data_IF_923328908915
#
_entry.id   IF_923328908915
#
_cell.length_a   1.000
_cell.length_b   1.000
_cell.length_c   1.000
_cell.angle_alpha   90.00
_cell.angle_beta   90.00
_cell.angle_gamma   90.00
#
_symmetry.space_group_name_H-M   'P 1'
#
loop_
_entity.id
_entity.type
_entity.pdbx_description
1 polymer ?
#
# COMPACT_ATOMS: atom_id res chain seq x y z
N UNK A 1 16.33 -9.46 1.12
CA UNK A 1 16.82 -9.47 -0.02
C UNK A 1 16.10 -10.31 -0.70
N UNK A 2 14.79 -9.70 -1.69
CA UNK A 2 14.34 -10.39 -2.27
C UNK A 2 14.55 -10.82 -3.94
N UNK A 3 14.54 -11.68 -4.13
CA UNK A 3 14.97 -12.28 -6.18
C UNK A 3 14.68 -11.04 -7.10
N UNK A 4 13.87 -10.09 -6.70
CA UNK A 4 13.85 -8.99 -7.65
C UNK A 4 14.63 -7.40 -7.13
N UNK A 5 15.10 -7.70 -6.05
CA UNK A 5 15.95 -6.68 -5.61
C UNK A 5 17.80 -6.56 -5.47
N UNK A 6 18.89 -6.03 -6.48
CA UNK A 6 19.68 -6.08 -6.44
C UNK A 6 20.60 -4.73 -5.12
N UNK A 7 21.72 -5.28 -5.00
CA UNK A 7 22.44 -4.41 -4.15
C UNK A 7 22.82 -2.48 -5.55
N UNK A 8 22.86 -1.38 -5.21
CA UNK A 8 23.64 -1.04 -6.29
C UNK A 8 24.67 0.02 -5.89
N UNK A 9 24.79 -0.11 -4.68
CA UNK A 9 25.63 0.83 -3.81
C UNK A 9 26.28 -0.21 -3.41
N UNK A 10 27.96 -0.27 -3.39
CA UNK A 10 28.92 -0.92 -2.78
C UNK A 10 28.87 -0.83 -1.70
N UNK A 11 29.06 1.08 -1.26
CA UNK A 11 29.13 1.19 0.72
C UNK A 11 28.08 1.46 0.94
N UNK A 12 27.16 0.70 0.61
CA UNK A 12 25.46 0.55 1.09
C UNK A 12 25.54 -0.41 2.74
N UNK A 13 26.98 -1.27 2.59
CA UNK A 13 27.44 -1.86 4.05
C UNK A 13 27.60 -0.89 4.82
N UNK A 14 28.94 -0.47 4.06
CA UNK A 14 29.67 0.49 5.30
C UNK A 14 28.93 1.72 5.72
N UNK A 15 27.87 2.27 5.19
CA UNK A 15 27.06 3.43 5.79
C UNK A 15 25.85 2.75 6.71
N UNK A 16 25.77 1.13 6.96
CA UNK A 16 24.69 0.84 7.94
C UNK A 16 25.31 0.05 8.30
N UNK A 17 26.91 -0.18 8.50
CA UNK A 17 27.91 -0.47 9.80
C UNK A 17 28.55 1.01 10.22
N UNK A 18 28.28 2.07 10.13
CA UNK A 18 28.33 3.41 10.50
C UNK A 18 27.26 3.76 11.86
N UNK A 19 26.17 3.31 11.60
CA UNK A 19 24.82 3.45 12.84
C UNK A 19 25.03 2.41 13.03
N UNK A 20 25.16 0.81 13.16
CA UNK A 20 25.45 -0.50 14.29
C UNK A 20 26.77 0.02 15.18
N UNK A 21 28.12 0.92 14.52
CA UNK A 21 29.43 0.95 15.23
C UNK A 21 29.10 2.28 16.48
N UNK A 22 27.96 2.96 16.23
CA UNK A 22 27.92 4.40 16.72
C UNK A 22 28.21 4.22 18.54
N UNK A 23 29.46 4.41 19.10
CA UNK A 23 29.69 4.09 20.19
C UNK A 23 28.67 4.58 21.36
N UNK A 24 28.04 5.51 20.77
CA UNK A 24 27.09 6.00 22.02
C UNK A 24 25.59 5.59 22.30
N UNK A 25 25.11 5.14 20.50
CA UNK A 25 23.65 4.55 20.42
C UNK A 25 23.47 3.95 19.08
N UNK A 26 25.07 3.12 18.83
CA UNK A 26 24.88 2.11 17.76
C UNK A 26 23.98 0.66 18.66
N UNK A 27 24.26 0.41 19.75
CA UNK A 27 23.79 -0.84 20.38
C UNK A 27 22.51 -0.56 20.51
N UNK A 28 21.24 0.38 20.71
CA UNK A 28 20.05 0.67 20.62
C UNK A 28 19.27 0.18 19.22
N UNK A 29 20.33 0.24 18.59
CA UNK A 29 19.69 -0.18 16.75
C UNK A 29 19.60 -1.90 16.48
N UNK A 30 18.65 -1.99 16.29
CA UNK A 30 17.57 -3.44 15.86
C UNK A 30 18.03 -3.42 14.03
N UNK A 31 17.54 -2.66 13.60
CA UNK A 31 18.31 -2.56 12.16
C UNK A 31 18.27 -1.06 11.45
N UNK A 32 18.72 -1.26 10.22
CA UNK A 32 18.92 -0.15 9.23
C UNK A 32 17.49 -0.57 8.42
N UNK A 33 16.82 0.28 7.40
CA UNK A 33 16.17 0.10 6.45
C UNK A 33 16.44 1.21 5.64
N UNK A 34 16.69 0.83 4.61
CA UNK A 34 17.12 1.38 3.38
C UNK A 34 15.42 1.67 1.97
N UNK A 35 15.12 3.06 1.31
CA UNK A 35 14.52 2.49 0.90
C UNK A 35 14.09 1.72 -0.38
N UNK A 36 13.25 1.29 -0.78
CA UNK A 36 13.17 0.35 -1.93
C UNK A 36 12.71 0.83 -3.02
N UNK A 37 13.81 1.10 -3.88
CA UNK A 37 13.77 1.88 -5.56
C UNK A 37 13.31 1.22 -6.55
N UNK A 38 12.90 1.30 -7.37
CA UNK A 38 12.88 0.17 -8.66
C UNK A 38 13.68 1.10 -10.05
N UNK A 39 13.80 0.18 -10.84
CA UNK A 39 14.76 0.46 -12.26
C UNK A 39 13.24 1.03 -13.54
N UNK A 40 12.72 0.09 -12.78
CA UNK A 40 11.83 0.09 -13.94
C UNK A 40 10.49 1.07 -14.14
N UNK A 41 10.56 1.97 -13.22
CA UNK A 41 9.47 3.12 -12.83
C UNK A 41 9.54 4.03 -14.08
N UNK A 42 8.53 4.65 -14.88
CA UNK A 42 8.16 5.07 -16.22
C UNK A 42 7.80 6.60 -15.39
N UNK A 43 8.19 8.04 -16.20
CA UNK A 43 7.87 8.86 -15.61
C UNK A 43 7.57 9.65 -14.65
N UNK A 44 5.93 9.07 -15.55
CA UNK A 44 4.65 9.39 -14.27
C UNK A 44 3.78 8.18 -13.56
N UNK A 45 4.96 7.41 -13.58
CA UNK A 45 4.44 6.22 -12.54
C UNK A 45 3.18 5.64 -12.63
N UNK A 46 2.69 5.28 -14.21
CA UNK A 46 1.60 4.71 -14.00
C UNK A 46 0.01 4.29 -12.76
N UNK A 47 0.53 3.58 -12.59
CA UNK A 47 0.45 2.55 -11.40
C UNK A 47 0.72 2.54 -9.78
N UNK A 48 1.73 4.02 -9.65
CA UNK A 48 1.86 5.09 -8.43
C UNK A 48 2.76 3.58 -7.51
N UNK A 49 3.64 2.67 -8.30
CA UNK A 49 4.63 2.13 -7.67
C UNK A 49 5.36 2.65 -6.84
N UNK A 50 6.31 3.38 -7.44
CA UNK A 50 7.73 3.70 -6.57
C UNK A 50 7.06 4.69 -5.30
N UNK A 51 6.25 4.50 -4.62
CA UNK A 51 6.08 5.37 -3.22
C UNK A 51 6.91 5.92 -2.78
N UNK A 52 7.18 7.03 -3.47
CA UNK A 52 7.97 8.37 -3.06
C UNK A 52 7.20 9.08 -1.76
N UNK A 53 5.99 9.15 -1.75
CA UNK A 53 6.14 9.84 -0.42
C UNK A 53 5.97 9.00 1.07
N UNK A 54 6.07 7.70 0.35
CA UNK A 54 6.09 6.75 1.77
C UNK A 54 7.89 7.03 2.22
N UNK A 55 8.45 6.97 1.02
CA UNK A 55 10.41 6.81 1.40
C UNK A 55 10.64 8.34 1.57
N UNK A 56 10.26 9.49 1.00
CA UNK A 56 10.67 10.29 1.23
C UNK A 56 10.19 11.55 2.15
N UNK A 57 8.92 11.42 2.93
CA UNK A 57 8.19 11.84 3.83
C UNK A 57 8.17 10.37 4.99
N UNK A 58 7.36 9.82 4.86
CA UNK A 58 6.85 9.52 6.01
C UNK A 58 7.84 8.46 6.72
N UNK A 59 8.82 7.54 6.15
CA UNK A 59 9.78 7.02 6.77
C UNK A 59 10.48 7.70 7.71
N UNK A 60 11.11 9.12 6.93
CA UNK A 60 11.72 10.21 8.12
C UNK A 60 10.83 10.54 8.94
N UNK A 61 9.69 10.99 8.87
CA UNK A 61 8.90 11.50 9.90
C UNK A 61 8.78 10.20 11.30
N UNK A 62 8.94 8.55 10.52
CA UNK A 62 8.67 7.49 11.74
C UNK A 62 9.89 7.68 12.29
N UNK A 63 11.30 7.87 12.24
CA UNK A 63 12.47 7.82 12.58
C UNK A 63 12.77 8.27 13.44
N UNK A 64 11.73 9.75 13.43
CA UNK A 64 11.97 10.49 14.43
C UNK A 64 11.22 10.08 15.98
N UNK A 65 10.10 8.99 15.48
CA UNK A 65 9.65 8.31 16.98
C UNK A 65 10.39 6.71 17.15
N UNK A 66 11.42 6.36 16.52
CA UNK A 66 12.49 5.25 16.93
C UNK A 66 12.37 4.30 15.82
N UNK A 67 12.17 4.61 14.54
CA UNK A 67 12.89 4.20 13.36
C UNK A 67 11.74 3.42 12.54
N UNK A 68 11.76 3.24 11.45
CA UNK A 68 10.41 2.72 10.43
C UNK A 68 10.63 1.37 10.61
N UNK A 69 9.40 0.78 9.51
CA UNK A 69 8.97 -0.55 9.85
C UNK A 69 9.97 -1.13 8.84
N UNK A 70 10.12 -2.45 9.31
CA UNK A 70 10.96 -3.45 8.37
C UNK A 70 10.20 -3.91 7.00
N UNK A 71 9.91 -3.49 6.08
CA UNK A 71 9.45 -3.62 5.02
C UNK A 71 10.35 -5.14 3.83
N UNK A 72 10.87 -5.64 4.65
CA UNK A 72 11.36 -7.36 3.97
C UNK A 72 12.81 -7.07 2.81
N UNK A 73 13.03 -5.99 2.38
CA UNK A 73 14.12 -5.99 1.68
C UNK A 73 14.58 -4.36 1.91
N UNK A 74 15.72 -4.60 1.57
CA UNK A 74 17.46 -3.34 1.14
C UNK A 74 17.16 -3.37 3.29
N UNK A 75 17.51 -4.01 3.74
CA UNK A 75 17.34 -3.82 5.63
C UNK A 75 18.40 -4.64 5.90
N UNK A 76 18.98 -4.10 7.15
CA UNK A 76 20.27 -5.08 7.53
C UNK A 76 20.11 -5.02 9.19
N UNK A 77 20.26 -6.02 9.64
CA UNK A 77 19.78 -6.23 10.87
C UNK A 77 21.05 -7.17 12.09
N UNK A 78 20.75 -6.31 12.93
CA UNK A 78 21.38 -6.78 14.18
C UNK A 78 20.65 -8.46 14.62
N UNK A 79 21.42 -8.83 14.44
CA UNK A 79 21.33 -10.59 14.44
C UNK A 79 20.50 -11.09 16.06
N UNK A 80 21.23 -10.38 17.30
CA UNK A 80 20.42 -10.63 18.39
C UNK A 80 19.23 -10.17 18.58
N UNK A 81 18.71 -9.10 17.86
CA UNK A 81 17.13 -8.63 18.06
C UNK A 81 15.97 -9.58 17.02
N UNK A 82 16.77 -10.15 15.94
CA UNK A 82 15.83 -11.31 15.51
C UNK A 82 15.97 -12.62 15.87
N UNK A 83 17.36 -13.00 16.86
CA UNK A 83 17.57 -13.83 17.65
C UNK A 83 16.21 -13.54 19.09
N UNK A 84 15.25 -12.96 19.23
CA UNK A 84 14.56 -12.80 20.36
C UNK A 84 14.80 -11.66 21.50
N UNK A 85 16.23 -11.67 21.47
CA UNK A 85 16.95 -10.51 22.71
C UNK A 85 15.88 -9.52 22.82
N UNK A 86 15.31 -8.94 24.37
CA UNK A 86 14.92 -8.28 24.31
C UNK A 86 16.00 -6.60 24.56
N UNK A 87 15.50 -5.75 24.41
CA UNK A 87 16.92 -4.61 24.45
C UNK A 87 16.81 -4.24 26.05
N UNK A 88 18.14 -4.06 26.79
CA UNK A 88 18.80 -3.98 28.10
C UNK A 88 19.32 -2.51 27.61
N UNK A 89 18.96 -1.53 28.04
CA UNK A 89 19.80 -0.19 28.15
C UNK A 89 21.36 -0.33 28.99
N UNK A 90 21.48 -1.15 29.74
CA UNK A 90 23.10 -1.51 30.32
C UNK A 90 23.86 -2.02 28.68
N UNK A 91 24.71 -1.43 28.32
CA UNK A 91 25.66 -1.58 27.57
C UNK A 91 26.55 -2.90 28.27
N UNK A 92 26.75 -2.78 29.26
CA UNK A 92 27.54 -3.99 29.75
C UNK A 92 27.65 -5.61 29.32
N UNK A 93 26.20 -5.67 28.96
CA UNK A 93 25.57 -7.32 28.18
C UNK A 93 25.76 -7.86 27.03
N UNK A 94 26.40 -6.85 25.86
CA UNK A 94 26.49 -6.69 24.91
C UNK A 94 27.92 -7.24 24.39
N UNK A 95 28.07 -8.02 25.45
CA UNK A 95 29.65 -9.54 25.43
C UNK A 95 28.92 -10.18 23.98
N UNK A 96 29.75 -9.41 23.16
CA UNK A 96 30.32 -10.82 21.92
C UNK A 96 30.70 -12.04 22.66
N UNK A 97 29.66 -13.07 22.65
CA UNK A 97 29.92 -14.50 22.95
C UNK A 97 30.59 -14.90 21.80
N UNK A 98 31.83 -14.53 21.84
CA UNK A 98 32.94 -14.97 21.21
C UNK A 98 33.06 -16.71 20.98
N UNK A 99 32.38 -17.39 20.85
CA UNK A 99 32.01 -18.58 20.23
C UNK A 99 33.35 -18.71 19.15
N UNK A 100 34.77 -18.80 19.84
CA UNK A 100 35.56 -19.49 18.66
C UNK A 100 36.10 -21.03 18.95
N UNK A 101 34.73 -21.84 18.18
CA UNK A 101 35.20 -22.63 18.20
C UNK A 101 35.85 -23.15 16.56
N UNK A 102 36.97 -22.96 16.79
CA UNK A 102 37.76 -23.45 15.30
C UNK A 102 37.23 -25.27 14.81
N UNK A 103 36.38 -25.21 14.07
CA UNK A 103 35.66 -25.85 13.61
C UNK A 103 36.76 -26.47 12.00
N UNK A 104 36.49 -27.72 11.46
CA UNK A 104 36.87 -27.90 10.10
C UNK A 104 35.47 -27.83 9.37
N UNK A 105 35.56 -27.60 8.60
CA UNK A 105 34.75 -27.10 7.31
C UNK A 105 33.51 -28.55 7.44
N UNK A 106 34.27 -29.50 6.77
CA UNK A 106 32.92 -30.40 6.78
C UNK A 106 32.33 -30.77 8.85
N UNK A 107 33.04 -30.88 9.28
CA UNK A 107 32.38 -30.58 10.74
C UNK A 107 31.66 -29.88 11.00
N UNK A 108 31.63 -28.67 10.30
CA UNK A 108 30.53 -27.16 10.41
C UNK A 108 29.31 -27.77 9.21
N UNK A 109 29.60 -28.24 7.64
CA UNK A 109 28.67 -28.78 7.36
C UNK A 109 28.20 -29.58 7.63
N UNK A 110 28.58 -31.03 8.46
CA UNK A 110 27.62 -31.27 9.18
C UNK A 110 26.74 -31.28 10.10
N UNK A 111 27.23 -30.19 10.85
CA UNK A 111 26.32 -29.42 11.67
C UNK A 111 25.26 -28.85 11.34
N UNK A 112 25.42 -27.77 10.07
CA UNK A 112 24.41 -27.34 9.63
C UNK A 112 23.47 -28.17 8.67
N UNK A 113 23.30 -29.31 8.57
CA UNK A 113 22.26 -30.24 7.52
C UNK A 113 21.67 -30.72 8.97
N UNK A 114 22.44 -30.80 9.95
CA UNK A 114 20.76 -30.80 11.42
C UNK A 114 20.13 -29.92 11.85
N UNK A 115 20.82 -28.34 11.57
CA UNK A 115 19.72 -27.42 11.53
C UNK A 115 18.87 -27.00 10.31
N UNK A 116 18.83 -27.56 9.20
CA UNK A 116 18.30 -27.13 8.42
C UNK A 116 16.86 -28.57 7.58
N UNK A 117 16.71 -29.20 8.94
CA UNK A 117 15.70 -30.21 8.72
C UNK A 117 14.14 -29.59 8.86
N UNK A 118 13.27 -30.16 8.34
CA UNK A 118 12.05 -30.25 8.16
C UNK A 118 11.30 -30.42 9.31
N UNK A 119 11.69 -30.92 10.84
CA UNK A 119 11.33 -31.29 11.74
C UNK A 119 12.41 -30.14 13.02
N UNK A 120 13.10 -29.22 12.31
CA UNK A 120 14.03 -28.29 13.47
C UNK A 120 13.15 -27.32 14.08
N UNK A 121 12.19 -26.78 13.64
CA UNK A 121 10.95 -25.85 14.45
C UNK A 121 10.22 -25.85 15.04
N UNK A 122 10.18 -27.59 15.31
CA UNK A 122 8.89 -29.00 15.90
C UNK A 122 9.39 -27.99 17.46
N UNK A 123 8.16 -27.70 18.34
CA UNK A 123 8.04 -27.19 19.63
C UNK A 123 9.03 -26.39 20.00
N UNK A 124 9.59 -25.30 19.27
CA UNK A 124 10.46 -24.54 19.02
C UNK A 124 9.91 -22.89 19.15
N UNK A 125 10.78 -21.98 19.50
CA UNK A 125 10.06 -20.77 19.46
C UNK A 125 10.26 -19.66 17.86
N UNK A 126 10.87 -20.68 17.10
CA UNK A 126 10.83 -20.39 15.81
C UNK A 126 10.00 -19.57 15.04
N UNK A 127 9.77 -18.64 14.19
CA UNK A 127 8.64 -18.11 14.02
C UNK A 127 7.56 -17.82 15.06
N UNK A 128 7.55 -17.60 16.32
CA UNK A 128 6.63 -17.68 17.59
C UNK A 128 7.33 -16.09 18.37
N UNK A 129 8.51 -16.06 18.43
CA UNK A 129 9.38 -15.14 19.19
C UNK A 129 10.66 -15.14 18.42
N UNK A 130 11.11 -16.07 17.78
CA UNK A 130 12.70 -15.97 17.14
C UNK A 130 12.67 -15.76 15.76
N UNK A 131 13.15 -15.40 15.07
CA UNK A 131 13.47 -15.18 13.28
C UNK A 131 12.10 -14.25 13.25
N UNK A 132 12.12 -14.31 11.78
CA UNK A 132 10.54 -14.12 11.14
C UNK A 132 9.30 -14.01 11.86
N UNK A 133 8.57 -13.25 12.21
CA UNK A 133 7.27 -13.93 12.87
C UNK A 133 6.46 -14.89 11.76
N UNK A 134 5.35 -15.74 12.47
CA UNK A 134 4.68 -17.10 10.92
C UNK A 134 3.23 -16.26 11.36
N UNK A 135 2.43 -16.51 10.25
CA UNK A 135 0.71 -16.70 10.46
C UNK A 135 0.53 -15.15 9.73
N UNK A 136 1.29 -14.34 9.36
CA UNK A 136 0.85 -13.08 8.42
C UNK A 136 1.72 -12.88 6.95
N UNK A 137 0.71 -12.20 6.29
CA UNK A 137 1.16 -12.22 4.96
C UNK A 137 2.17 -11.11 4.87
N UNK A 138 2.49 -10.44 6.27
CA UNK A 138 3.24 -9.45 5.94
C UNK A 138 4.24 -9.42 7.00
N UNK A 139 5.24 -10.48 6.85
CA UNK A 139 6.05 -11.23 7.82
C UNK A 139 6.96 -10.12 8.43
N UNK A 140 7.22 -9.33 7.80
CA UNK A 140 8.43 -8.39 7.96
C UNK A 140 7.73 -7.19 8.31
N UNK A 141 6.76 -6.63 8.10
CA UNK A 141 6.36 -5.42 9.13
C UNK A 141 6.03 -6.02 10.81
N UNK A 142 5.07 -7.33 11.10
CA UNK A 142 5.21 -7.90 12.22
C UNK A 142 6.01 -8.03 12.72
N UNK A 143 7.27 -8.57 11.99
CA UNK A 143 8.65 -8.72 12.74
C UNK A 143 9.50 -7.18 13.12
N UNK A 144 9.22 -6.18 12.56
CA UNK A 144 9.67 -5.47 12.54
C UNK A 144 9.27 -4.58 14.24
N UNK A 145 7.83 -4.84 14.05
CA UNK A 145 7.00 -4.53 15.09
C UNK A 145 7.14 -4.86 16.06
N UNK A 146 7.78 -6.31 16.15
CA UNK A 146 7.89 -7.15 17.56
C UNK A 146 9.22 -6.78 18.23
N UNK A 147 10.12 -6.69 17.09
CA UNK A 147 11.25 -5.99 17.72
C UNK A 147 11.63 -4.87 18.46
N UNK A 148 10.60 -4.15 17.56
CA UNK A 148 10.38 -2.49 18.63
C UNK A 148 10.03 -2.38 19.64
N UNK A 149 8.85 -3.14 19.63
CA UNK A 149 8.28 -3.90 21.02
C UNK A 149 8.79 -4.48 22.00
N UNK A 150 10.19 -5.26 21.38
CA UNK A 150 11.63 -5.43 22.97
C UNK A 150 11.88 -4.04 23.03
N UNK A 151 12.06 -2.85 22.77
CA UNK A 151 12.84 -1.96 23.03
C UNK A 151 13.63 -1.64 22.45
N UNK A 152 13.61 -2.90 20.96
CA UNK A 152 15.03 -1.77 20.11
C UNK A 152 14.44 -0.73 19.56
N UNK A 153 15.37 0.14 18.62
CA UNK A 153 15.00 1.46 17.70
C UNK A 153 15.55 0.89 16.42
N UNK A 154 15.04 1.28 15.32
CA UNK A 154 15.08 1.17 13.67
C UNK A 154 16.04 2.35 13.17
N UNK A 155 16.77 2.39 12.33
CA UNK A 155 16.86 3.68 11.14
C UNK A 155 16.17 3.55 10.12
N UNK A 156 15.87 4.80 9.84
CA UNK A 156 15.86 4.97 8.06
C UNK A 156 16.71 5.93 7.73
N UNK A 157 17.75 5.04 6.69
CA UNK A 157 18.60 5.61 5.88
C UNK A 157 18.34 5.69 4.25
N UNK A 158 18.37 7.04 3.97
CA UNK A 158 17.98 7.41 2.11
C UNK A 158 19.02 8.05 1.82
N UNK A 159 20.42 7.33 1.67
CA UNK A 159 21.40 8.02 0.78
C UNK A 159 21.28 8.29 -0.85
N UNK A 160 22.23 9.48 -1.31
CA UNK A 160 21.94 10.07 -2.06
C UNK A 160 22.21 9.26 -3.97
N UNK A 161 22.93 8.14 -3.52
CA UNK A 161 23.06 6.95 -4.54
C UNK A 161 22.27 5.59 -3.93
N UNK A 162 20.88 5.34 -4.53
CA UNK A 162 19.98 4.43 -4.17
C UNK A 162 20.88 3.16 -3.79
N UNK A 163 20.49 2.73 -2.99
CA UNK A 163 21.56 1.36 -1.96
C UNK A 163 20.81 0.32 -2.41
N UNK A 164 19.57 -0.06 -2.83
CA UNK A 164 18.99 -0.95 -3.23
C UNK A 164 17.99 -0.75 -4.82
N UNK A 165 17.86 -1.49 -5.85
CA UNK A 165 16.94 -1.55 -6.83
C UNK A 165 16.49 -2.83 -6.97
N UNK A 166 15.53 -2.63 -7.70
CA UNK A 166 14.31 -3.81 -7.79
C UNK A 166 13.51 -3.63 -9.29
N UNK A 167 12.58 -4.51 -9.30
CA UNK A 167 11.52 -3.85 -10.24
C UNK A 167 9.69 -3.80 -9.94
N UNK A 168 9.73 -3.31 -9.76
CA UNK A 168 8.13 -2.80 -9.86
C UNK A 168 7.45 -3.74 -10.70
N UNK A 169 6.09 -4.13 -10.68
CA UNK A 169 4.83 -4.42 -11.42
C UNK A 169 4.69 -3.96 -12.38
N UNK A 170 3.80 -4.11 -13.63
CA UNK A 170 4.52 -3.60 -14.86
C UNK A 170 2.66 -3.82 -15.37
N UNK A 171 1.70 -4.32 -14.66
CA UNK A 171 0.16 -4.30 -14.96
C UNK A 171 -0.70 -3.78 -13.82
N UNK A 172 -1.63 -3.45 -14.11
CA UNK A 172 -2.61 -2.77 -12.73
C UNK A 172 -2.98 -3.94 -12.13
N UNK A 173 -3.18 -5.35 -13.23
CA UNK A 173 -3.59 -6.49 -12.36
C UNK A 173 -2.15 -7.30 -10.83
N UNK A 174 -1.11 -6.85 -11.49
CA UNK A 174 -0.02 -7.07 -10.37
C UNK A 174 -0.10 -6.14 -9.49
N UNK A 175 -0.61 -4.91 -9.75
CA UNK A 175 -0.23 -3.88 -8.97
C UNK A 175 -1.27 -3.66 -7.80
N UNK A 176 -2.75 -4.52 -8.06
CA UNK A 176 -3.63 -4.50 -7.45
C UNK A 176 -3.68 -5.69 -6.08
N UNK A 177 -3.19 -6.95 -6.76
CA UNK A 177 -3.04 -8.01 -6.30
C UNK A 177 -2.00 -7.92 -5.01
N UNK A 178 -0.80 -7.07 -5.59
CA UNK A 178 -0.20 -6.72 -4.81
C UNK A 178 -0.36 -5.74 -3.24
N UNK A 179 -1.28 -4.74 -3.84
CA UNK A 179 -1.90 -4.12 -2.81
C UNK A 179 -2.74 -4.58 -1.85
N UNK A 180 -3.75 -5.64 -2.73
CA UNK A 180 -4.46 -6.65 -1.67
C UNK A 180 -3.88 -7.92 -0.85
N UNK A 181 -2.49 -8.10 -0.77
CA UNK A 181 -1.78 -8.81 -0.14
C UNK A 181 -1.33 -7.88 1.41
N UNK A 182 -0.78 -7.00 0.83
CA UNK A 182 -0.51 -5.89 2.33
C UNK A 182 -1.56 -4.92 2.74
N UNK A 183 -2.16 -4.98 2.07
CA UNK A 183 -3.35 -4.57 2.91
C UNK A 183 -4.37 -5.78 3.98
N UNK A 184 -4.54 -6.73 3.22
CA UNK A 184 -4.95 -7.86 3.91
C UNK A 184 -3.84 -8.24 5.45
N UNK A 185 -2.61 -8.31 5.48
CA UNK A 185 -1.49 -8.64 6.13
C UNK A 185 -1.51 -7.79 7.23
N UNK A 186 -1.45 -6.27 7.00
CA UNK A 186 -1.65 -5.67 7.94
C UNK A 186 -2.77 -5.28 8.80
N UNK A 187 -4.16 -5.22 7.80
CA UNK A 187 -5.47 -5.20 8.77
C UNK A 187 -5.48 -6.81 9.53
N UNK A 188 -4.98 -7.99 9.03
CA UNK A 188 -4.72 -9.04 10.00
C UNK A 188 -4.12 -8.57 11.18
N UNK A 189 -2.92 -8.18 11.11
CA UNK A 189 -2.21 -7.43 12.35
C UNK A 189 -2.56 -6.26 13.23
N UNK A 190 -3.77 -5.88 12.65
CA UNK A 190 -4.47 -4.43 13.18
C UNK A 190 -5.42 -5.44 14.23
N UNK A 191 -6.17 -6.55 13.74
CA UNK A 191 -7.00 -7.18 14.35
C UNK A 191 -6.64 -8.49 15.21
N UNK A 192 -5.27 -8.72 15.56
CA UNK A 192 -4.49 -9.36 16.42
C UNK A 192 -4.56 -8.89 17.64
N UNK A 193 -3.80 -9.42 18.10
CA UNK A 193 -3.15 -9.39 19.69
C UNK A 193 -2.13 -8.65 19.49
N UNK A 194 -1.23 -8.56 18.24
CA UNK A 194 -0.46 -7.58 17.52
C UNK A 194 -0.85 -6.08 17.42
N UNK A 195 -2.06 -5.78 17.42
CA UNK A 195 -2.27 -4.07 17.19
C UNK A 195 -1.52 -3.03 17.63
N UNK A 196 -1.26 -1.99 17.18
CA UNK A 196 0.32 -1.62 17.92
C UNK A 196 -0.07 -0.33 18.85
N UNK A 197 -1.64 -0.04 19.15
CA UNK A 197 -2.13 0.66 20.18
C UNK A 197 -2.26 -0.08 21.03
N UNK A 198 -2.62 -1.65 21.43
CA UNK A 198 -2.63 -2.24 22.73
C UNK A 198 -0.84 -3.15 22.64
N UNK A 199 -0.81 -3.84 21.69
CA UNK A 199 0.59 -4.54 22.00
C UNK A 199 2.13 -3.50 22.06
N UNK A 200 1.84 -2.74 21.54
CA UNK A 200 2.95 -1.48 21.24
C UNK A 200 2.96 -0.30 22.67
N UNK A 201 1.54 -0.41 23.40
CA UNK A 201 1.43 0.52 24.60
C UNK A 201 2.31 0.94 25.59
N UNK A 202 3.29 1.63 25.70
CA UNK A 202 3.95 2.52 26.82
C UNK A 202 5.12 1.03 26.10
N UNK A 203 5.35 0.77 25.21
CA UNK A 203 6.40 -0.51 24.88
C UNK A 203 7.19 0.63 23.91
N UNK A 204 6.77 0.97 22.81
CA UNK A 204 7.25 2.16 21.65
C UNK A 204 6.11 3.79 21.41
N UNK A 205 7.34 4.79 21.28
CA UNK A 205 6.18 5.88 21.06
C UNK A 205 4.73 6.10 20.70
N UNK A 206 3.77 6.96 21.01
CA UNK A 206 2.36 6.66 20.60
C UNK A 206 3.04 7.72 19.08
N UNK A 207 3.32 8.06 18.63
CA UNK A 207 4.02 8.70 17.15
C UNK A 207 4.05 7.78 16.24
N UNK A 208 4.95 6.44 16.71
CA UNK A 208 5.01 4.76 16.09
C UNK A 208 3.87 4.14 15.84
N UNK A 209 3.42 4.24 16.97
CA UNK A 209 2.24 3.10 17.13
C UNK A 209 0.94 4.05 15.88
N UNK A 210 0.84 5.04 15.87
CA UNK A 210 -0.25 5.81 15.00
C UNK A 210 0.51 5.72 13.27
N UNK A 211 2.04 5.76 13.44
CA UNK A 211 2.51 4.92 12.33
C UNK A 211 2.14 3.79 11.54
N UNK A 212 3.03 2.89 12.58
CA UNK A 212 1.80 1.57 11.99
C UNK A 212 0.41 1.41 11.58
N UNK A 213 -0.34 2.58 12.04
CA UNK A 213 -1.80 2.41 12.07
C UNK A 213 -2.11 3.11 10.58
N UNK A 214 -1.08 4.01 9.99
CA UNK A 214 -1.59 4.48 8.71
C UNK A 214 -1.79 3.34 7.64
N UNK A 215 -0.58 1.86 7.93
CA UNK A 215 -0.94 0.96 6.86
C UNK A 215 -1.65 0.22 7.66
N UNK A 216 -1.91 -0.33 8.80
CA UNK A 216 -2.83 -1.22 9.06
C UNK A 216 -4.38 -1.24 8.75
N UNK A 217 -4.35 0.33 8.52
CA UNK A 217 -5.99 0.63 7.98
C UNK A 217 -6.30 1.05 7.20
N UNK A 218 -5.30 0.73 5.83
CA UNK A 218 -5.84 0.72 4.41
C UNK A 218 -6.87 -0.19 4.22
N UNK A 219 -6.97 -1.15 4.80
CA UNK A 219 -8.27 -2.05 4.00
C UNK A 219 -9.49 -1.47 4.79
N UNK A 220 -9.92 -1.50 5.87
CA UNK A 220 -10.71 -0.54 6.53
C UNK A 220 -11.32 1.37 6.02
N UNK A 221 -10.52 1.38 5.74
CA UNK A 221 -10.44 3.41 4.82
C UNK A 221 -10.83 3.03 3.79
N UNK A 222 -11.82 1.86 2.46
CA UNK A 222 -12.19 1.70 1.66
C UNK A 222 -13.36 2.28 1.31
N UNK A 223 -13.80 1.50 2.87
CA UNK A 223 -15.72 1.28 2.85
C UNK A 223 -15.74 3.26 2.89
N UNK A 224 -15.37 4.19 3.73
CA UNK A 224 -16.23 5.19 3.79
C UNK A 224 -15.37 6.01 2.23
N UNK A 225 -14.34 5.07 1.75
CA UNK A 225 -14.03 5.93 0.34
C UNK A 225 -14.98 5.40 -0.70
N UNK A 226 -15.47 4.13 -0.53
CA UNK A 226 -16.91 3.51 -1.68
C UNK A 226 -17.89 4.27 -1.32
N UNK A 227 -18.23 4.76 0.08
CA UNK A 227 -19.43 5.55 0.25
C UNK A 227 -19.08 7.18 -0.20
N UNK A 228 -18.24 7.70 -0.32
CA UNK A 228 -17.87 8.74 -1.04
C UNK A 228 -17.68 9.02 -2.45
N UNK A 229 -17.76 7.46 -3.34
CA UNK A 229 -17.11 7.43 -4.72
C UNK A 229 -18.82 7.16 -5.21
N UNK A 230 -20.05 6.67 -4.43
CA UNK A 230 -21.05 5.89 -4.66
C UNK A 230 -21.91 6.82 -4.89
N UNK A 231 -22.60 7.62 -3.40
CA UNK A 231 -23.26 8.88 -2.93
C UNK A 231 -23.57 10.03 -3.48
N UNK A 232 -22.43 10.61 -3.71
CA UNK A 232 -22.68 11.96 -4.28
C UNK A 232 -22.97 11.66 -6.05
N UNK A 233 -21.86 10.94 -6.72
CA UNK A 233 -23.03 10.37 -7.99
C UNK A 233 -24.39 10.09 -7.95
N UNK A 234 -24.80 9.00 -7.14
CA UNK A 234 -25.83 8.75 -7.08
C UNK A 234 -27.14 9.71 -6.68
N UNK A 235 -26.39 10.56 -5.78
CA UNK A 235 -27.82 11.72 -5.45
C UNK A 235 -27.20 13.04 -6.71
N UNK A 236 -26.62 12.86 -7.39
CA UNK A 236 -26.50 14.09 -8.42
C UNK A 236 -27.17 13.38 -9.45
N UNK A 237 -27.46 11.97 -9.67
CA UNK A 237 -28.49 11.09 -10.63
C UNK A 237 -30.00 11.65 -10.06
N UNK A 238 -30.21 11.98 -8.99
CA UNK A 238 -31.63 12.30 -8.33
C UNK A 238 -31.72 13.64 -8.35
N UNK A 239 -30.64 14.25 -8.44
CA UNK A 239 -30.95 16.29 -8.73
C UNK A 239 -31.40 16.35 -6.39
N UNK A 240 -30.88 15.23 -5.75
CA UNK A 240 -30.58 15.41 -4.51
C UNK A 240 -29.25 16.08 -4.03
N UNK A 241 -29.37 17.18 -3.51
CA UNK A 241 -28.61 17.80 -2.38
C UNK A 241 -28.11 17.54 -1.10
N UNK A 242 -26.73 16.73 -1.40
CA UNK A 242 -25.93 16.85 -0.47
C UNK A 242 -25.07 17.59 0.26
N UNK A 243 -24.72 18.67 -0.27
CA UNK A 243 -23.51 19.49 0.27
C UNK A 243 -24.30 20.54 0.51
N UNK A 244 -23.83 22.26 1.13
CA UNK A 244 -24.79 23.20 1.53
C UNK A 244 -24.37 23.55 -0.09
N UNK A 245 -25.37 24.86 -0.26
CA UNK A 245 -25.43 25.54 -2.09
C UNK A 245 -23.96 26.87 -1.40
N UNK A 246 -23.48 26.79 -2.28
CA UNK A 246 -22.86 28.01 -2.93
C UNK A 246 -22.61 29.18 -1.92
N UNK A 247 -23.67 29.30 -1.96
CA UNK A 247 -24.32 31.10 -0.92
C UNK A 247 -24.08 30.81 0.14
N UNK A 248 -24.11 29.42 0.58
CA UNK A 248 -24.11 29.43 2.47
C UNK A 248 -23.02 29.30 2.72
N UNK A 249 -22.72 30.10 3.91
CA UNK A 249 -21.44 30.19 4.73
C UNK A 249 -21.28 28.90 5.20
N UNK A 250 -21.86 27.63 4.88
CA UNK A 250 -21.62 26.34 5.42
C UNK A 250 -20.95 25.87 4.38
N UNK A 251 -20.79 26.28 2.86
CA UNK A 251 -19.94 25.59 2.30
C UNK A 251 -18.44 25.79 2.35
N UNK A 252 -18.24 27.31 2.98
CA UNK A 252 -16.68 27.24 2.86
C UNK A 252 -15.86 26.57 4.13
N UNK A 253 -16.26 25.67 4.89
CA UNK A 253 -15.32 24.22 5.21
C UNK A 253 -15.00 23.30 4.44
N UNK A 254 -16.15 23.00 3.39
CA UNK A 254 -15.95 22.17 2.31
C UNK A 254 -14.88 22.76 1.08
N UNK A 255 -15.27 23.74 0.84
CA UNK A 255 -14.20 24.18 0.14
C UNK A 255 -12.92 24.60 0.24
N UNK A 256 -12.39 24.93 1.89
CA UNK A 256 -11.41 25.14 2.77
C UNK A 256 -10.72 23.44 2.48
N UNK A 257 -11.58 22.78 3.37
CA UNK A 257 -10.41 21.31 3.39
C UNK A 257 -10.46 20.90 1.79
N UNK A 258 -11.23 20.78 0.79
CA UNK A 258 -10.99 20.39 -0.76
C UNK A 258 -10.02 21.10 -1.39
N UNK A 259 -9.90 22.39 -1.03
CA UNK A 259 -8.38 23.40 -1.74
C UNK A 259 -7.46 22.94 -0.69
N UNK A 260 -7.78 22.99 0.36
CA UNK A 260 -6.03 22.93 0.63
C UNK A 260 -5.52 21.42 0.99
N UNK A 261 -6.53 20.70 0.93
CA UNK A 261 -5.79 18.69 0.80
C UNK A 261 -5.39 18.52 -0.51
N UNK A 262 -6.59 19.28 -1.41
CA UNK A 262 -5.82 19.09 -2.81
C UNK A 262 -4.13 19.85 -3.40
N UNK A 263 -4.00 21.29 -2.94
CA UNK A 263 -3.23 22.16 -2.66
C UNK A 263 -2.14 21.09 -1.88
N UNK A 264 -1.75 21.08 -0.73
CA UNK A 264 -0.97 20.38 0.06
C UNK A 264 -0.22 19.39 -0.80
N UNK A 265 -1.22 18.37 -1.07
CA UNK A 265 -1.13 17.05 -1.91
C UNK A 265 -0.33 17.30 -3.28
N UNK A 266 -0.65 18.29 -3.88
CA UNK A 266 -0.27 18.63 -5.12
C UNK A 266 1.78 19.17 -4.58
N UNK A 267 1.58 19.94 -3.85
CA UNK A 267 2.57 20.28 -3.14
C UNK A 267 3.62 19.66 -2.87
N UNK A 268 3.47 18.54 -1.88
CA UNK A 268 3.82 17.51 -1.62
C UNK A 268 4.67 16.42 -2.80
N UNK A 269 3.90 16.10 -3.73
CA UNK A 269 3.97 15.45 -4.99
C UNK A 269 5.08 15.52 -5.59
N UNK A 270 5.28 16.91 -5.78
CA UNK A 270 5.38 18.39 -6.44
C UNK A 270 7.19 18.21 -5.88
N UNK A 271 7.27 18.37 -4.48
CA UNK A 271 8.48 18.75 -3.43
C UNK A 271 9.07 16.93 -3.63
N UNK A 272 8.57 15.60 -3.57
CA UNK A 272 8.88 14.38 -3.97
C UNK A 272 9.92 13.97 -5.53
N UNK A 273 9.32 14.78 -6.06
CA UNK A 273 9.42 14.94 -7.88
C UNK A 273 8.68 14.28 -8.52
N UNK A 274 7.40 14.04 -8.06
CA UNK A 274 6.33 13.64 -9.35
C UNK A 274 6.13 15.09 -9.76
N UNK A 275 5.76 14.37 -11.14
CA UNK A 275 4.93 14.94 -12.18
C UNK A 275 3.48 15.71 -11.88
N UNK A 276 3.09 16.07 -12.74
CA UNK A 276 1.38 16.39 -12.24
C UNK A 276 0.68 15.59 -13.43
N UNK A 277 1.22 14.71 -13.63
CA UNK A 277 0.78 13.64 -14.60
C UNK A 277 1.07 12.25 -13.36
N UNK A 278 2.02 12.44 -12.98
CA UNK A 278 2.39 11.33 -12.11
C UNK A 278 1.33 11.48 -10.41
N UNK A 279 1.05 12.96 -10.16
CA UNK A 279 0.07 13.24 -9.12
C UNK A 279 -1.28 12.52 -9.62
N UNK A 280 -1.51 12.87 -10.70
CA UNK A 280 -2.65 12.07 -11.27
C UNK A 280 -3.06 10.66 -11.31
N UNK A 281 -1.84 10.10 -11.67
CA UNK A 281 -1.42 8.95 -11.20
C UNK A 281 -1.86 8.42 -10.04
N UNK A 282 -0.96 9.06 -8.78
CA UNK A 282 -1.21 8.57 -7.75
C UNK A 282 -2.71 8.55 -7.25
N UNK A 283 -3.00 9.60 -7.46
CA UNK A 283 -4.68 9.90 -7.29
C UNK A 283 -5.99 8.82 -8.02
N UNK A 284 -5.55 8.57 -9.17
CA UNK A 284 -6.25 7.10 -9.58
C UNK A 284 -6.25 5.75 -9.00
N UNK A 285 -4.85 5.55 -8.74
CA UNK A 285 -4.26 4.59 -7.73
C UNK A 285 -4.82 3.99 -6.50
N UNK A 286 -4.71 5.43 -5.89
CA UNK A 286 -5.14 5.50 -4.75
C UNK A 286 -6.54 5.19 -4.60
N UNK A 287 -7.64 5.94 -5.61
CA UNK A 287 -8.79 5.30 -5.70
C UNK A 287 -9.10 3.75 -5.92
N UNK A 288 -8.16 3.16 -7.10
CA UNK A 288 -8.78 1.86 -7.76
C UNK A 288 -8.11 0.63 -6.52
N UNK A 289 -7.15 1.31 -5.55
CA UNK A 289 -6.78 0.16 -4.24
C UNK A 289 -8.27 0.21 -3.56
N UNK A 290 -8.18 1.47 -2.90
CA UNK A 290 -9.65 1.36 -2.24
C UNK A 290 -11.47 0.63 -2.51
N UNK A 291 -11.01 0.69 -4.32
CA UNK A 291 -12.62 0.33 -4.99
C UNK A 291 -12.59 -1.18 -4.90
N UNK A 292 -11.37 -1.67 -5.16
CA UNK A 292 -11.00 -2.99 -5.62
C UNK A 292 -9.87 -4.08 -4.32
N UNK A 293 -8.74 -3.42 -4.25
CA UNK A 293 -7.88 -4.11 -3.64
C UNK A 293 -7.97 -4.04 -2.01
N UNK A 294 -8.76 -3.49 -1.10
CA UNK A 294 -8.41 -3.21 0.10
C UNK A 294 -10.10 -3.56 0.70
N UNK A 295 -11.40 -3.92 -0.02
CA UNK A 295 -12.62 -4.21 0.26
C UNK A 295 -12.28 -5.59 0.59
N UNK A 296 -11.47 -6.00 -0.47
CA UNK A 296 -11.13 -7.80 -0.86
C UNK A 296 -10.45 -8.36 0.56
N UNK A 297 -9.13 -7.15 0.27
CA UNK A 297 -8.14 -7.56 1.72
C UNK A 297 -9.20 -7.37 3.23
N UNK A 298 -9.78 -6.59 3.36
CA UNK A 298 -10.89 -6.33 4.39
C UNK A 298 -12.19 -7.49 4.76
N UNK A 299 -12.27 -7.65 3.87
CA UNK A 299 -13.03 -9.36 3.90
C UNK A 299 -12.50 -10.43 3.60
N UNK A 300 -11.26 -11.21 3.47
CA UNK A 300 -10.39 -11.99 3.85
C UNK A 300 -9.89 -11.85 5.20
N UNK A 301 -9.26 -10.59 5.66
CA UNK A 301 -9.28 -10.35 6.78
C UNK A 301 -10.15 -10.97 8.04
N UNK A 302 -11.31 -10.63 7.51
CA UNK A 302 -12.69 -10.57 8.26
C UNK A 302 -12.77 -12.46 8.20
N UNK A 303 -12.80 -12.41 7.23
CA UNK A 303 -13.21 -14.21 6.99
C UNK A 303 -11.95 -14.98 7.78
N UNK A 304 -10.85 -14.78 7.53
CA UNK A 304 -9.81 -15.42 8.91
C UNK A 304 -10.19 -15.13 9.98
N UNK A 305 -10.72 -14.40 10.67
CA UNK A 305 -10.77 -13.86 12.39
C UNK A 305 -11.69 -14.87 12.64
N UNK A 306 -12.95 -14.97 11.79
CA UNK A 306 -13.71 -16.02 11.69
C UNK A 306 -13.66 -17.51 12.10
N UNK A 307 -12.67 -17.78 11.16
CA UNK A 307 -12.02 -19.10 10.48
C UNK A 307 -12.55 -19.94 9.70
N UNK A 308 -13.43 -18.83 8.84
CA UNK A 308 -13.88 -19.80 7.80
C UNK A 308 -13.20 -19.94 6.32
N UNK A 309 -11.95 -19.30 6.47
CA UNK A 309 -11.07 -19.20 5.12
C UNK A 309 -9.78 -19.79 5.41
N UNK A 310 -9.26 -20.86 4.80
CA UNK A 310 -7.60 -21.37 4.97
C UNK A 310 -7.02 -19.77 3.91
N UNK A 311 -5.83 -19.23 4.09
CA UNK A 311 -5.01 -18.61 3.21
C UNK A 311 -4.48 -19.19 2.06
N UNK A 312 -5.04 -18.74 0.81
CA UNK A 312 -4.21 -19.17 -0.32
C UNK A 312 -3.08 -17.71 -0.87
N UNK A 313 -1.77 -18.10 -0.45
CA UNK A 313 -0.88 -17.00 -1.08
C UNK A 313 -0.33 -16.80 -2.04
N UNK A 314 -1.03 -15.59 -2.80
CA UNK A 314 -0.92 -15.62 -4.26
C UNK A 314 0.67 -14.76 -4.54
N UNK A 315 1.63 -15.39 -5.26
CA UNK A 315 2.53 -14.57 -5.63
C UNK A 315 2.58 -13.88 -6.42
N UNK A 316 3.15 -12.76 -6.60
CA UNK A 316 2.53 -11.30 -8.06
C UNK A 316 3.93 -11.43 -8.69
N UNK A 317 3.59 -12.23 -10.00
CA UNK A 317 4.27 -12.43 -11.02
C UNK A 317 5.33 -10.81 -11.17
N UNK A 318 6.19 -10.60 -11.34
CA UNK A 318 6.67 -9.17 -12.07
C UNK A 318 7.48 -9.80 -13.48
N UNK A 319 7.17 -10.89 -14.35
CA UNK A 319 7.50 -10.58 -15.57
C UNK A 319 6.59 -10.99 -16.16
N UNK A 320 6.75 -9.98 -17.73
CA UNK A 320 5.89 -9.76 -18.26
C UNK A 320 6.45 -10.10 -19.72
N UNK A 321 5.01 -10.41 -20.79
CA UNK A 321 5.28 -10.03 -22.33
C UNK A 321 6.02 -9.48 -22.75
N UNK A 322 6.09 -8.93 -23.92
CA UNK A 322 7.52 -8.13 -24.93
C UNK A 322 6.16 -7.20 -24.53
N UNK A 323 5.22 -7.27 -25.44
CA UNK A 323 3.85 -6.66 -25.37
C UNK A 323 3.61 -5.65 -24.59
N UNK A 324 3.67 -6.70 -23.35
CA UNK A 324 2.96 -6.17 -22.26
C UNK A 324 3.67 -4.43 -21.66
N UNK A 325 4.92 -5.17 -22.05
CA UNK A 325 5.88 -4.25 -21.67
C UNK A 325 6.23 -2.81 -22.49
N UNK A 326 6.24 -3.31 -23.42
CA UNK A 326 6.00 -1.99 -24.94
C UNK A 326 4.88 -1.01 -24.08
N UNK A 327 4.14 -1.56 -23.90
CA UNK A 327 2.40 -0.79 -23.12
C UNK A 327 3.01 -0.18 -22.01
N UNK A 328 3.73 -0.88 -21.18
CA UNK A 328 3.86 -0.10 -19.76
C UNK A 328 5.06 0.95 -19.86
N UNK A 329 5.86 1.27 -20.68
CA UNK A 329 6.92 1.83 -21.07
C UNK A 329 5.99 3.14 -22.18
N UNK A 330 4.91 3.43 -22.80
CA UNK A 330 4.59 3.91 -23.40
C UNK A 330 3.49 4.83 -22.58
N UNK A 331 3.50 3.88 -21.00
CA UNK A 331 2.23 4.31 -19.92
C UNK A 331 0.83 4.14 -20.42
N UNK A 332 0.61 2.68 -20.75
CA UNK A 332 -0.78 2.45 -21.09
C UNK A 332 -1.18 1.77 -20.27
N UNK A 333 -2.43 1.48 -19.64
CA UNK A 333 -2.53 0.42 -18.82
C UNK A 333 -2.82 -0.73 -19.55
N UNK A 334 -3.07 -1.88 -18.36
CA UNK A 334 -3.28 -3.05 -18.95
C UNK A 334 -4.13 -3.71 -18.34
N UNK A 335 -5.23 -4.11 -18.94
CA UNK A 335 -6.62 -4.52 -18.72
C UNK A 335 -7.13 -5.44 -18.95
N UNK A 336 -6.55 -6.57 -20.23
CA UNK A 336 -6.57 -7.84 -21.12
C UNK A 336 -6.53 -9.07 -20.08
N UNK A 337 -6.75 -8.67 -18.80
CA UNK A 337 -7.33 -10.08 -17.65
C UNK A 337 -8.38 -9.71 -17.50
N UNK A 338 -9.14 -11.05 -17.58
CA UNK A 338 -10.58 -10.95 -16.80
C UNK A 338 -10.50 -11.52 -15.48
N UNK A 339 -11.09 -10.02 -14.44
CA UNK A 339 -10.48 -10.02 -12.86
C UNK A 339 -11.47 -9.64 -12.28
N UNK A 340 -12.43 -10.28 -11.14
CA UNK A 340 -13.47 -9.61 -10.43
C UNK A 340 -13.20 -8.06 -9.90
N UNK A 341 -12.03 -7.56 -9.77
CA UNK A 341 -11.45 -6.11 -9.75
C UNK A 341 -11.56 -5.41 -10.58
N UNK A 342 -11.53 -5.86 -11.95
CA UNK A 342 -11.64 -5.30 -12.97
C UNK A 342 -13.03 -4.97 -13.39
N UNK A 343 -14.25 -5.78 -12.90
CA UNK A 343 -15.58 -5.62 -13.19
C UNK A 343 -16.07 -4.55 -12.07
N UNK A 344 -15.40 -4.50 -11.08
CA UNK A 344 -15.89 -3.31 -10.02
C UNK A 344 -15.43 -2.02 -10.46
N UNK A 345 -14.18 -2.29 -10.54
CA UNK A 345 -13.20 -0.70 -11.86
C UNK A 345 -14.32 -0.09 -12.30
N UNK A 346 -14.37 -1.35 -13.18
CA UNK A 346 -15.52 -0.79 -14.76
C UNK A 346 -17.32 -0.43 -14.35
N UNK A 347 -17.15 -1.27 -13.21
CA UNK A 347 -19.10 -0.59 -13.49
C UNK A 347 -19.02 0.22 -12.35
N UNK A 348 -18.19 1.02 -11.50
CA UNK A 348 -18.10 1.71 -10.80
C UNK A 348 -17.77 3.22 -11.81
N UNK A 349 -16.56 2.80 -12.80
CA UNK A 349 -16.94 3.90 -13.73
C UNK A 349 -17.93 4.58 -14.90
N UNK A 350 -18.27 3.42 -15.32
CA UNK A 350 -19.41 3.56 -15.79
C UNK A 350 -20.45 3.93 -14.90
N UNK A 351 -20.89 3.33 -13.92
CA UNK A 351 -22.31 4.30 -12.88
C UNK A 351 -21.84 5.35 -12.75
N UNK A 352 -20.48 5.95 -12.32
CA UNK A 352 -20.18 7.46 -12.33
C UNK A 352 -20.74 8.40 -13.92
N UNK A 353 -20.29 8.00 -14.75
CA UNK A 353 -20.21 8.36 -16.36
C UNK A 353 -21.80 8.35 -16.32
N UNK A 354 -22.39 7.24 -15.94
CA UNK A 354 -24.43 7.99 -16.09
C UNK A 354 -24.44 8.32 -15.39
N UNK A 355 -24.32 8.21 -13.64
CA UNK A 355 -24.63 9.52 -12.50
C UNK A 355 -24.54 11.07 -13.17
N UNK A 356 -23.02 11.40 -13.85
CA UNK A 356 -23.26 12.76 -14.09
C UNK A 356 -23.70 13.24 -15.60
N UNK A 357 -23.62 11.80 -16.47
CA UNK A 357 -24.80 12.51 -17.69
C UNK A 357 -26.28 12.62 -17.53
N UNK A 358 -26.56 11.64 -16.30
CA UNK A 358 -27.86 12.50 -15.84
C UNK A 358 -28.03 13.23 -15.42
N UNK A 359 -27.48 13.19 -13.68
CA UNK A 359 -27.34 14.49 -13.30
C UNK A 359 -27.61 16.09 -13.97
N UNK A 360 -26.35 16.16 -15.10
CA UNK A 360 -26.11 17.18 -15.70
C UNK A 360 -27.56 17.37 -16.33
N UNK A 361 -27.93 16.03 -17.40
CA UNK A 361 -29.56 16.35 -18.04
C UNK A 361 -30.39 16.90 -16.97
N UNK A 362 -30.47 16.36 -16.12
CA UNK A 362 -31.28 16.89 -15.03
C UNK A 362 -31.82 18.24 -14.69
N UNK A 363 -30.52 18.73 -14.05
CA UNK A 363 -30.11 20.05 -13.86
C UNK A 363 -30.54 21.26 -15.58
N UNK A 364 -29.51 20.71 -15.79
CA UNK A 364 -30.20 21.75 -17.44
C UNK A 364 -30.52 21.62 -18.26
N UNK A 365 -31.61 20.35 -18.67
CA UNK A 365 -32.42 20.65 -19.48
C UNK A 365 -33.71 19.85 -18.50
N UNK A 366 -34.00 19.26 -17.80
CA UNK A 366 -35.19 18.91 -17.01
C UNK A 366 -35.13 20.50 -16.12
N UNK A 367 -34.12 21.34 -15.82
CA UNK A 367 -34.88 22.12 -14.87
C UNK A 367 -35.15 21.78 -13.23
N UNK A 368 -34.57 20.52 -13.20
CA UNK A 368 -34.70 20.03 -11.47
C UNK A 368 -33.11 19.68 -11.24
N UNK A 369 -33.70 20.16 -9.72
CA UNK A 369 -32.54 20.79 -8.43
C UNK A 369 -31.80 22.28 -9.40
N UNK A 370 -31.02 22.48 -8.19
CA UNK A 370 -30.11 23.70 -7.96
C UNK A 370 -29.26 23.74 -8.21
N UNK A 371 -28.56 23.99 -9.09
CA UNK A 371 -26.94 24.14 -9.74
C UNK A 371 -26.09 24.16 -8.62
N UNK A 372 -26.37 25.94 -8.09
CA UNK A 372 -25.39 26.25 -6.86
C UNK A 372 -25.40 24.70 -5.46
N UNK A 373 -26.45 24.26 -5.49
CA UNK A 373 -26.27 23.44 -4.32
C UNK A 373 -26.06 22.02 -4.92
N UNK A 374 -25.27 21.60 -5.70
CA UNK A 374 -25.24 20.48 -6.48
C UNK A 374 -23.20 20.83 -7.13
N UNK A 375 -23.02 21.54 -6.96
CA UNK A 375 -21.44 22.33 -7.64
C UNK A 375 -20.60 20.91 -7.13
N UNK A 376 -20.32 20.77 -5.43
CA UNK A 376 -19.55 19.82 -5.29
C UNK A 376 -19.97 18.60 -5.32
N UNK A 377 -21.20 18.26 -5.54
CA UNK A 377 -21.57 16.71 -6.35
C UNK A 377 -20.60 16.53 -8.07
N UNK A 378 -21.33 17.35 -8.33
CA UNK A 378 -21.07 17.68 -10.10
C UNK A 378 -19.21 17.69 -10.23
N UNK A 379 -18.45 18.37 -8.88
CA UNK A 379 -17.28 18.10 -8.83
C UNK A 379 -16.51 16.72 -8.92
N UNK A 380 -16.59 16.34 -7.69
CA UNK A 380 -16.32 14.68 -7.28
C UNK A 380 -16.68 13.84 -8.22
N UNK A 381 -18.19 13.59 -8.67
CA UNK A 381 -18.32 13.14 -9.87
C UNK A 381 -17.80 13.31 -11.35
N UNK A 382 -17.54 14.14 -11.48
CA UNK A 382 -16.51 14.72 -12.89
C UNK A 382 -15.45 14.48 -12.52
N UNK A 383 -14.54 14.65 -11.13
CA UNK A 383 -13.11 14.22 -10.70
C UNK A 383 -13.39 12.90 -11.18
N UNK A 384 -13.80 11.77 -10.28
CA UNK A 384 -14.05 10.61 -10.14
C UNK A 384 -14.00 10.33 -11.76
N UNK A 385 -14.80 10.49 -12.44
CA UNK A 385 -15.43 9.96 -14.31
C UNK A 385 -13.95 10.38 -15.02
N UNK A 386 -13.57 11.26 -14.73
CA UNK A 386 -11.55 11.94 -15.65
C UNK A 386 -10.62 10.91 -14.68
N UNK A 387 -10.56 10.44 -13.43
CA UNK A 387 -10.13 9.62 -12.95
C UNK A 387 -9.92 8.30 -13.58
N UNK A 388 -11.22 7.78 -14.14
CA UNK A 388 -11.18 6.65 -14.37
C UNK A 388 -11.28 6.43 -16.02
N UNK A 389 -10.54 7.87 -16.87
CA UNK A 389 -10.54 7.57 -18.04
C UNK A 389 -10.13 6.68 -19.13
N UNK A 390 -9.05 6.08 -18.44
CA UNK A 390 -7.88 4.65 -18.55
C UNK A 390 -9.32 3.49 -19.14
N UNK A 391 -10.29 3.53 -18.19
CA UNK A 391 -10.47 2.15 -18.04
C UNK A 391 -12.19 2.81 -19.63
N UNK A 392 -11.95 3.73 -19.23
CA UNK A 392 -13.58 4.11 -21.01
C UNK A 392 -12.52 3.39 -22.30
N UNK A 393 -11.31 4.21 -21.98
CA UNK A 393 -10.48 3.86 -23.38
C UNK A 393 -10.41 2.72 -23.62
N UNK A 394 -9.83 1.60 -22.52
CA UNK A 394 -9.60 0.03 -22.46
C UNK A 394 -11.64 -0.28 -23.14
N UNK A 395 -12.31 -0.29 -22.66
CA UNK A 395 -13.48 -0.67 -23.14
C UNK A 395 -14.24 0.04 -24.22
N UNK A 396 -14.34 0.95 -24.60
CA UNK A 396 -14.91 1.27 -25.77
C UNK A 396 -13.80 1.67 -26.87
N UNK A 397 -12.74 2.19 -26.41
CA UNK A 397 -11.85 2.95 -27.63
C UNK A 397 -10.45 1.61 -28.26
N UNK A 398 -10.30 1.21 -27.35
CA UNK A 398 -8.95 -0.18 -27.62
C UNK A 398 -9.27 -1.01 -28.46
N UNK A 399 -8.32 -1.47 -29.39
CA UNK A 399 -8.59 -2.74 -29.79
C UNK A 399 -7.43 -3.75 -29.90
N UNK A 400 -6.15 -2.96 -28.46
CA UNK A 400 -5.05 -3.98 -28.91
C UNK A 400 -5.12 -4.63 -27.56
N UNK A 401 -3.96 -5.78 -27.32
CA UNK A 401 -4.52 -6.97 -26.27
C UNK A 401 -4.12 -6.52 -24.69
N UNK A 402 -4.20 -5.52 -24.30
CA UNK A 402 -4.46 -4.70 -23.36
C UNK A 402 -5.93 -3.77 -22.93
N UNK A 403 -6.82 -4.52 -24.10
CA UNK A 403 -8.28 -3.51 -24.07
C UNK A 403 -8.93 -4.54 -23.12
N UNK A 404 -10.35 -4.03 -22.42
CA UNK A 404 -11.11 -5.02 -20.98
C UNK A 404 -11.65 -5.63 -22.11
N UNK A 405 -11.84 -7.32 -21.68
CA UNK A 405 -12.48 -8.25 -21.99
C UNK A 405 -13.55 -7.56 -22.14
N UNK A 406 -14.55 -8.10 -23.45
CA UNK A 406 -15.74 -7.86 -23.02
C UNK A 406 -17.06 -8.53 -22.61
N UNK A 407 -16.58 -9.64 -21.59
CA UNK A 407 -17.14 -10.19 -21.02
C UNK A 407 -17.14 -9.15 -19.52
N UNK A 408 -16.15 -8.71 -19.23
CA UNK A 408 -15.73 -7.82 -18.14
C UNK A 408 -16.60 -6.47 -18.57
N UNK A 409 -16.58 -5.81 -19.65
CA UNK A 409 -17.61 -5.21 -20.27
C UNK A 409 -19.04 -4.95 -19.82
N UNK A 410 -19.23 -6.00 -20.77
CA UNK A 410 -21.05 -6.36 -20.61
C UNK A 410 -21.53 -6.70 -19.09
N UNK A 411 -21.11 -7.13 -18.17
CA UNK A 411 -21.52 -7.41 -16.65
C UNK A 411 -21.56 -5.96 -16.06
N UNK A 412 -20.24 -5.36 -16.31
CA UNK A 412 -19.59 -3.93 -15.53
C UNK A 412 -20.69 -3.26 -16.13
N UNK A 413 -21.06 -3.22 -17.21
CA UNK A 413 -22.09 -2.06 -17.61
C UNK A 413 -23.44 -2.29 -17.20
N UNK A 414 -23.40 -3.54 -17.17
CA UNK A 414 -25.46 -4.63 -16.54
C UNK A 414 -25.29 -3.89 -15.41
N UNK A 415 -24.02 -4.38 -14.30
CA UNK A 415 -24.34 -3.50 -13.08
C UNK A 415 -24.63 -2.42 -12.51
N UNK A 416 -23.37 -1.58 -13.26
CA UNK A 416 -23.48 -0.37 -13.42
C UNK A 416 -25.09 0.40 -13.88
N UNK A 417 -25.75 0.03 -14.64
CA UNK A 417 -27.00 0.16 -15.30
C UNK A 417 -28.06 -0.14 -14.25
N UNK A 418 -27.98 -1.40 -13.69
CA UNK A 418 -29.00 -2.07 -12.28
C UNK A 418 -28.43 -0.93 -11.33
N UNK A 419 -27.31 -0.63 -10.90
CA UNK A 419 -27.57 0.20 -9.89
C UNK A 419 -28.45 1.65 -10.17
N UNK A 420 -28.01 2.06 -11.22
CA UNK A 420 -28.81 3.54 -11.55
C UNK A 420 -30.38 3.35 -11.30
N UNK A 421 -31.00 1.98 -11.91
CA UNK A 421 -31.96 1.66 -11.67
C UNK A 421 -32.90 1.72 -10.67
N UNK A 422 -32.10 0.54 -9.51
CA UNK A 422 -32.74 0.81 -8.07
C UNK A 422 -32.81 2.08 -7.28
N UNK A 423 -31.85 2.87 -7.43
CA UNK A 423 -32.35 4.19 -7.15
C UNK A 423 -33.78 5.22 -7.80
N UNK A 424 -34.29 4.55 -8.36
CA UNK A 424 -35.57 5.48 -8.99
C UNK A 424 -36.83 5.26 -8.42
N UNK A 425 -36.97 3.94 -7.71
CA UNK A 425 -38.50 3.50 -6.98
C UNK A 425 -38.66 4.35 -5.74
#
# INVERSE_FOLDING_TARGET
MDCDMYSNNSETIKDALCFFMDEDKGHEFAYVQLPQRFNNITKNDIYANCLRTEYEVEFHGLDGFGGPLYVGSGCFHRRESLCGKKYESNKAEMKYNKRNTRADASTLEEKAKSLITCTFEDNTEWGKEVGLKYGFPVEDVITGLSIQCRGWKSIYFNPPRVGFLGVAPVTLAQTLVQHKRWSEGNFQIFLSKYNPLLYGHKKIKLGLQLGYNIYFLWAPCSFPTIYYAIIPSFALLHAISLFPSVHSIWFAPFAYVIGVTTIHSLWESKKVGYTLKGWWNERRMWLFKRLASYPFAATDAFLKLLDVKKLAFIVTAKVADEEVSKRYEKEVMEFGSASLMFIILSAHAVFCLLCLLGGVKKLVLDGTGEMSSMLVQLTVTGAITLINMPIYQAMFLRVDGGCMPISVTIISVGLAMLACIIGTK
#
